data_IF_369038019284
#
_entry.id   IF_369038019284
#
_cell.length_a   1.000
_cell.length_b   1.000
_cell.length_c   1.000
_cell.angle_alpha   90.00
_cell.angle_beta   90.00
_cell.angle_gamma   90.00
#
_symmetry.space_group_name_H-M   'P 1'
#
loop_
_entity.id
_entity.type
_entity.pdbx_description
1 polymer ?
#
# COMPACT_ATOMS: atom_id res chain seq x y z
N UNK A 1 14.51 -21.15 -2.85
CA UNK A 1 14.16 -19.70 -2.45
C UNK A 1 14.24 -18.55 -2.87
N UNK A 2 13.52 -17.66 -3.48
CA UNK A 2 13.77 -16.72 -4.23
C UNK A 2 13.63 -15.40 -3.29
N UNK A 3 14.46 -14.00 -2.79
CA UNK A 3 14.40 -12.75 -1.99
C UNK A 3 13.66 -11.82 -3.23
N UNK A 4 13.08 -10.83 -2.75
CA UNK A 4 12.34 -10.21 -2.73
C UNK A 4 12.76 -8.85 -1.87
N UNK A 5 13.22 -7.76 -1.90
CA UNK A 5 13.75 -6.76 -1.29
C UNK A 5 13.56 -5.18 -1.54
N UNK A 6 12.98 -4.28 -0.64
CA UNK A 6 13.21 -2.84 -1.22
C UNK A 6 14.53 -2.39 -1.61
N UNK A 7 14.16 -1.19 -2.60
CA UNK A 7 15.77 -0.65 -2.82
C UNK A 7 15.75 0.09 -1.27
N UNK A 8 16.99 0.15 -1.17
CA UNK A 8 17.95 1.49 0.10
C UNK A 8 17.33 2.44 0.57
N UNK A 9 17.07 3.06 -0.91
CA UNK A 9 16.31 4.61 -0.47
C UNK A 9 14.84 4.43 -0.07
N UNK A 10 14.46 3.36 -0.81
CA UNK A 10 12.58 3.65 -0.59
C UNK A 10 12.70 2.27 1.07
N UNK A 11 13.45 1.54 1.50
CA UNK A 11 13.24 1.37 2.80
C UNK A 11 13.53 1.96 3.57
N UNK A 12 14.68 3.37 3.28
CA UNK A 12 14.51 4.91 4.35
C UNK A 12 13.29 5.67 4.65
N UNK A 13 12.92 5.97 3.15
CA UNK A 13 12.06 6.58 2.92
C UNK A 13 10.60 5.95 3.81
N UNK A 14 10.09 4.64 3.18
CA UNK A 14 8.67 3.67 3.94
C UNK A 14 9.16 3.83 4.97
N UNK A 15 10.21 4.12 5.76
CA UNK A 15 10.97 3.32 6.88
C UNK A 15 10.67 4.33 8.34
N UNK A 16 11.25 5.84 7.73
CA UNK A 16 11.66 6.86 8.71
C UNK A 16 11.23 8.15 8.39
N UNK A 17 10.44 8.41 6.84
CA UNK A 17 10.05 9.70 6.27
C UNK A 17 8.58 10.17 7.46
N UNK A 18 8.29 9.92 8.38
CA UNK A 18 7.34 10.54 9.39
C UNK A 18 8.06 10.82 10.15
N UNK A 19 9.17 10.64 10.62
CA UNK A 19 10.04 10.97 11.97
C UNK A 19 10.63 12.50 11.35
N UNK A 20 11.42 12.85 10.20
CA UNK A 20 11.62 14.34 10.52
C UNK A 20 10.32 15.35 9.53
N UNK A 21 9.06 14.93 9.15
CA UNK A 21 7.96 15.13 9.23
C UNK A 21 7.11 15.61 10.45
N UNK A 22 7.50 14.34 11.52
CA UNK A 22 6.61 14.47 12.64
C UNK A 22 7.65 15.56 13.35
N UNK A 23 8.57 15.98 13.56
CA UNK A 23 9.77 16.55 13.99
C UNK A 23 9.45 18.34 13.22
N UNK A 24 9.57 18.53 12.14
CA UNK A 24 8.86 19.90 11.73
C UNK A 24 7.19 20.09 12.10
N UNK A 25 6.71 19.26 12.51
CA UNK A 25 5.29 19.68 12.64
C UNK A 25 4.86 19.56 13.92
N UNK A 26 5.68 19.57 14.51
CA UNK A 26 5.98 19.40 16.24
C UNK A 26 6.77 21.00 16.48
N UNK A 27 7.57 21.61 15.82
CA UNK A 27 7.92 22.66 15.58
C UNK A 27 6.95 23.67 15.36
N UNK A 28 6.34 23.50 14.25
CA UNK A 28 5.49 24.25 13.86
C UNK A 28 3.91 24.29 15.35
N UNK A 29 3.55 22.80 15.32
CA UNK A 29 2.81 22.95 16.72
C UNK A 29 2.73 23.77 18.13
N UNK A 30 4.31 23.97 18.53
CA UNK A 30 4.89 24.69 19.95
C UNK A 30 4.75 26.51 19.65
N UNK A 31 5.49 26.28 18.13
CA UNK A 31 5.08 27.91 17.67
C UNK A 31 3.58 28.58 17.80
N UNK A 32 2.78 27.72 17.07
CA UNK A 32 1.12 27.68 16.93
C UNK A 32 0.72 27.70 18.63
N UNK A 33 0.85 26.82 19.59
CA UNK A 33 0.56 27.04 20.59
C UNK A 33 1.20 28.28 21.35
N UNK A 34 1.88 28.92 21.26
CA UNK A 34 2.63 30.07 22.18
C UNK A 34 2.22 30.96 21.60
N UNK A 35 1.60 31.40 20.44
CA UNK A 35 0.44 32.60 20.08
C UNK A 35 -0.32 32.57 19.96
N UNK A 36 -1.59 31.37 20.15
CA UNK A 36 -2.68 30.80 20.77
C UNK A 36 -3.12 31.71 21.93
N UNK A 37 -2.06 31.98 23.36
CA UNK A 37 -2.20 32.85 23.76
C UNK A 37 -2.49 34.07 23.81
N UNK A 38 -1.54 34.71 22.66
CA UNK A 38 -1.86 35.89 22.30
C UNK A 38 -3.09 36.49 21.29
N UNK A 39 -3.34 35.73 20.77
CA UNK A 39 -4.58 35.76 19.84
C UNK A 39 -5.19 34.39 19.21
N UNK A 40 -6.25 34.45 19.33
CA UNK A 40 -7.32 33.19 19.44
C UNK A 40 -7.41 32.72 18.61
N UNK A 41 -7.47 33.01 17.44
CA UNK A 41 -7.48 32.72 16.10
C UNK A 41 -6.48 31.63 15.78
N UNK A 42 -5.07 31.40 16.47
CA UNK A 42 -4.14 30.36 16.19
C UNK A 42 -4.32 28.80 16.95
N UNK A 43 -5.50 29.23 17.26
CA UNK A 43 -6.16 28.00 18.05
C UNK A 43 -6.43 26.90 16.58
N UNK A 44 -6.95 27.63 15.42
CA UNK A 44 -7.00 26.53 14.47
C UNK A 44 -5.85 26.14 13.85
N UNK A 45 -4.48 26.39 13.65
CA UNK A 45 -3.79 25.67 12.87
C UNK A 45 -2.97 25.30 13.88
N UNK A 46 -3.33 25.55 15.39
CA UNK A 46 -3.19 24.29 16.23
C UNK A 46 -3.72 22.80 16.75
N UNK A 47 -5.06 23.36 16.51
CA UNK A 47 -5.72 22.34 16.28
C UNK A 47 -5.60 21.38 14.90
N UNK A 48 -5.48 21.78 13.99
CA UNK A 48 -5.06 21.52 12.34
C UNK A 48 -4.10 20.59 12.39
N UNK A 49 -2.67 21.28 12.84
CA UNK A 49 -1.47 20.40 13.17
C UNK A 49 -1.58 19.27 13.75
N UNK A 50 -1.78 19.36 14.95
CA UNK A 50 -2.18 18.23 15.67
C UNK A 50 -2.79 16.87 15.38
N UNK A 51 -4.10 17.69 14.82
CA UNK A 51 -4.72 16.33 13.77
C UNK A 51 -3.90 15.79 12.60
N UNK A 52 -3.19 16.52 11.92
CA UNK A 52 -2.04 16.36 11.33
C UNK A 52 -1.01 15.17 12.01
N UNK A 53 -0.50 15.51 12.92
CA UNK A 53 0.32 14.70 13.59
C UNK A 53 -0.34 13.12 14.14
N UNK A 54 -1.68 13.46 14.34
CA UNK A 54 -1.97 12.07 15.39
C UNK A 54 -2.36 10.98 13.61
N UNK A 55 -3.03 11.33 12.21
CA UNK A 55 -3.17 11.03 11.53
C UNK A 55 -2.03 10.69 11.16
N UNK A 56 -1.05 10.97 10.83
CA UNK A 56 0.25 10.79 9.63
C UNK A 56 1.31 9.60 10.81
N UNK A 57 0.91 9.81 12.19
CA UNK A 57 1.64 9.07 13.10
C UNK A 57 0.46 7.55 13.24
N UNK A 58 -0.24 7.69 13.17
CA UNK A 58 -1.21 6.12 13.10
C UNK A 58 -1.45 5.25 11.58
N UNK A 59 -1.38 6.51 10.95
CA UNK A 59 -1.11 6.04 9.55
C UNK A 59 0.41 4.65 9.40
N UNK A 60 1.60 5.35 9.93
CA UNK A 60 2.87 4.80 10.04
C UNK A 60 2.80 3.74 10.99
N UNK A 61 2.38 4.27 11.85
CA UNK A 61 2.18 2.51 12.67
C UNK A 61 1.46 1.28 12.32
N UNK A 62 -0.03 1.89 11.45
CA UNK A 62 -0.31 0.53 10.90
C UNK A 62 0.15 0.12 9.94
N UNK A 63 0.93 0.85 8.76
CA UNK A 63 2.15 0.67 8.01
C UNK A 63 3.10 -0.26 8.39
N UNK A 64 3.76 -0.28 9.87
CA UNK A 64 5.03 -0.59 9.90
C UNK A 64 4.87 -2.43 10.22
N UNK A 65 3.12 -2.28 10.74
CA UNK A 65 3.04 -4.26 10.89
C UNK A 65 2.37 -4.42 9.71
N UNK A 66 2.10 -3.66 8.66
CA UNK A 66 1.37 -4.72 7.43
C UNK A 66 2.66 -4.88 6.63
N UNK A 67 3.79 -3.98 6.37
CA UNK A 67 4.83 -4.46 4.80
C UNK A 67 6.05 -4.57 5.73
N UNK A 68 6.13 -6.09 5.27
CA UNK A 68 7.35 -6.47 5.63
C UNK A 68 8.39 -5.90 4.02
N UNK A 69 10.01 -5.45 4.84
CA UNK A 69 11.00 -5.08 3.98
C UNK A 69 11.67 -5.97 3.06
N UNK A 70 11.82 -7.31 3.69
CA UNK A 70 12.07 -8.80 2.98
C UNK A 70 10.79 -9.86 2.70
N UNK A 71 10.68 -10.52 1.70
CA UNK A 71 10.06 -11.64 1.67
C UNK A 71 10.70 -12.57 0.77
N UNK A 72 10.90 -13.82 1.38
CA UNK A 72 11.77 -15.26 0.91
C UNK A 72 10.28 -15.65 0.67
N UNK A 73 10.33 -16.33 -0.90
CA UNK A 73 9.37 -16.87 -1.57
C UNK A 73 9.77 -18.33 -2.26
N UNK A 74 8.98 -19.35 -1.82
CA UNK A 74 9.08 -20.34 -3.09
C UNK A 74 7.82 -21.13 -3.34
N UNK A 75 7.64 -21.94 -4.15
CA UNK A 75 6.34 -22.53 -4.60
C UNK A 75 5.06 -22.96 -3.55
N UNK A 76 5.78 -23.08 -2.25
CA UNK A 76 4.99 -23.81 -0.87
C UNK A 76 4.76 -22.25 -0.14
N UNK A 77 5.75 -21.54 -0.10
CA UNK A 77 5.54 -20.86 1.68
C UNK A 77 6.13 -19.52 1.25
N UNK A 78 5.70 -18.48 1.65
CA UNK A 78 6.12 -17.02 1.70
C UNK A 78 6.46 -16.93 3.04
N UNK A 79 8.04 -16.12 3.36
CA UNK A 79 8.41 -15.82 4.80
C UNK A 79 8.60 -14.43 4.90
N UNK A 80 7.77 -13.93 5.25
CA UNK A 80 7.88 -11.98 5.49
C UNK A 80 8.71 -12.06 6.39
N UNK A 81 9.63 -10.97 6.45
CA UNK A 81 10.35 -10.45 7.33
C UNK A 81 11.24 -9.14 7.61
N UNK A 82 12.09 -8.41 7.85
CA UNK A 82 12.47 -7.14 8.20
C UNK A 82 11.51 -6.46 8.62
N UNK A 83 10.32 -6.62 8.85
CA UNK A 83 9.08 -5.54 9.76
C UNK A 83 9.98 -4.10 10.48
N UNK A 84 9.37 -3.28 10.72
CA UNK A 84 9.81 -2.26 11.61
C UNK A 84 10.15 -2.75 13.23
N UNK A 85 9.41 -3.77 13.56
CA UNK A 85 9.87 -4.40 14.58
C UNK A 85 10.82 -5.52 14.00
N UNK A 86 12.27 -5.52 14.08
CA UNK A 86 13.17 -6.78 13.53
C UNK A 86 12.66 -8.04 13.99
N UNK A 87 11.92 -8.37 15.31
CA UNK A 87 12.00 -9.45 15.79
C UNK A 87 10.54 -10.47 15.06
N UNK A 88 9.77 -9.61 14.00
CA UNK A 88 8.50 -10.18 13.78
C UNK A 88 9.07 -10.62 12.68
N UNK A 89 8.75 -11.93 11.95
CA UNK A 89 8.51 -12.77 10.63
C UNK A 89 6.80 -13.20 10.74
N UNK A 90 7.12 -13.72 9.41
CA UNK A 90 5.31 -13.95 9.71
C UNK A 90 5.52 -15.20 8.18
N UNK A 91 5.67 -16.05 8.24
CA UNK A 91 5.31 -17.16 7.51
C UNK A 91 3.42 -18.01 7.17
N UNK A 92 3.69 -17.88 5.67
CA UNK A 92 2.24 -17.98 4.91
C UNK A 92 2.74 -19.10 4.02
N UNK A 93 1.76 -20.26 4.44
CA UNK A 93 1.64 -21.29 2.49
C UNK A 93 0.90 -20.51 1.76
N UNK A 94 1.32 -20.72 0.88
CA UNK A 94 0.89 -20.04 -0.42
C UNK A 94 -0.82 -20.63 -0.99
N UNK A 95 -1.14 -21.97 -0.38
CA UNK A 95 -2.36 -22.90 -0.32
C UNK A 95 -3.09 -22.04 0.68
N UNK A 96 -2.98 -21.45 2.00
CA UNK A 96 -3.57 -20.82 3.19
C UNK A 96 -4.12 -19.65 2.77
N UNK A 97 -3.55 -18.72 2.09
CA UNK A 97 -4.10 -17.68 1.34
C UNK A 97 -5.61 -18.06 1.06
N UNK A 98 -6.27 -17.14 1.49
CA UNK A 98 -7.65 -16.95 0.91
C UNK A 98 -8.46 -15.77 0.02
N UNK A 99 -7.76 -14.44 0.30
CA UNK A 99 -7.87 -13.15 -0.21
C UNK A 99 -6.94 -12.63 -0.86
N UNK A 100 -6.77 -11.80 -1.98
CA UNK A 100 -5.81 -11.15 -2.88
C UNK A 100 -6.30 -9.92 -3.28
N UNK A 101 -6.08 -8.73 -2.64
CA UNK A 101 -7.08 -7.60 -3.04
C UNK A 101 -5.73 -6.25 -3.37
N UNK A 102 -6.50 -5.47 -4.11
CA UNK A 102 -5.69 -4.17 -4.18
C UNK A 102 -4.69 -4.10 -5.46
N UNK A 103 -4.19 -2.89 -5.42
CA UNK A 103 -3.12 -2.50 -6.15
C UNK A 103 -3.22 -2.85 -7.56
N UNK A 104 -2.37 -3.45 -8.75
CA UNK A 104 -2.39 -3.49 -10.14
C UNK A 104 -4.21 -4.47 -10.75
N UNK A 105 -3.88 -4.84 -9.51
CA UNK A 105 -4.78 -6.04 -9.87
C UNK A 105 -6.54 -5.56 -9.78
N UNK A 106 -6.59 -4.57 -8.85
CA UNK A 106 -7.98 -4.36 -9.30
C UNK A 106 -7.75 -3.02 -9.20
N UNK A 107 -6.91 -2.55 -10.67
CA UNK A 107 -6.93 -0.77 -11.20
C UNK A 107 -6.99 -0.10 -10.62
N UNK A 108 -5.72 -0.43 -9.17
CA UNK A 108 -5.11 0.79 -8.46
C UNK A 108 -3.86 0.68 -8.05
N UNK A 109 -2.93 1.31 -9.55
CA UNK A 109 -1.59 0.71 -9.55
C UNK A 109 -0.75 1.10 -8.54
N UNK A 110 -1.09 2.34 -8.31
CA UNK A 110 -0.47 2.72 -6.87
C UNK A 110 -0.57 2.72 -5.31
N UNK A 111 -1.58 1.68 -5.38
CA UNK A 111 -1.93 0.84 -4.06
C UNK A 111 -0.96 0.11 -3.67
N UNK A 112 -0.85 -0.53 -2.11
CA UNK A 112 -0.45 -2.07 -2.01
C UNK A 112 -1.34 -3.00 -2.40
N UNK A 113 -0.75 -4.23 -2.86
CA UNK A 113 -1.69 -6.03 -2.52
C UNK A 113 -1.59 -6.28 -1.31
N UNK A 114 -2.90 -6.31 -0.90
CA UNK A 114 -2.95 -7.03 0.16
C UNK A 114 -3.20 -8.63 0.30
N UNK A 115 -2.57 -9.86 0.96
CA UNK A 115 -2.52 -10.85 0.95
C UNK A 115 -2.88 -11.55 2.16
N UNK A 116 -4.50 -12.02 2.20
CA UNK A 116 -4.68 -12.33 3.47
C UNK A 116 -4.51 -14.29 3.75
N UNK A 117 -3.81 -14.06 5.06
CA UNK A 117 -3.81 -15.38 5.44
C UNK A 117 -5.15 -16.19 6.21
N UNK A 118 -5.79 -17.22 5.89
CA UNK A 118 -7.03 -17.49 6.41
C UNK A 118 -6.68 -18.20 7.81
N UNK A 119 -5.55 -18.84 7.98
CA UNK A 119 -5.40 -19.70 8.80
C UNK A 119 -4.32 -18.73 10.31
N UNK A 120 -3.73 -18.12 10.16
CA UNK A 120 -3.26 -17.18 10.90
C UNK A 120 -4.19 -15.90 10.99
N UNK A 121 -5.03 -15.51 10.72
CA UNK A 121 -5.39 -14.36 10.32
C UNK A 121 -4.77 -12.94 10.69
N UNK A 122 -3.86 -13.31 9.16
CA UNK A 122 -2.76 -12.21 9.41
C UNK A 122 -2.85 -12.16 8.07
N UNK A 123 -2.68 -10.17 7.79
CA UNK A 123 -2.51 -9.41 6.85
C UNK A 123 -1.43 -9.52 6.23
N UNK A 124 -0.73 -9.10 5.20
CA UNK A 124 0.66 -8.75 4.55
C UNK A 124 0.11 -7.88 3.69
N UNK A 125 0.78 -6.39 3.38
CA UNK A 125 1.17 -5.51 2.51
C UNK A 125 2.11 -6.12 1.52
N UNK A 126 1.99 -5.89 -0.06
CA UNK A 126 2.83 -5.89 -0.75
C UNK A 126 2.61 -4.69 -1.55
N UNK A 127 3.85 -3.43 -1.42
CA UNK A 127 4.35 -2.49 -2.05
C UNK A 127 4.37 -2.43 -3.48
N UNK A 128 4.07 -1.20 -4.28
CA UNK A 128 4.13 -1.88 -5.85
C UNK A 128 5.75 -1.11 -5.84
N UNK A 129 6.42 -0.30 -4.61
CA UNK A 129 8.06 0.01 -4.43
C UNK A 129 9.03 -1.15 -4.23
N UNK A 130 8.50 -2.30 -4.09
CA UNK A 130 9.67 -3.44 -4.17
C UNK A 130 9.75 -3.82 -5.75
N UNK A 131 11.31 -4.32 -5.18
CA UNK A 131 12.12 -4.60 -6.35
C UNK A 131 11.14 -5.79 -7.35
N UNK A 132 11.27 -5.99 -8.52
CA UNK A 132 10.23 -6.59 -8.95
C UNK A 132 9.14 -7.82 -8.99
N UNK A 133 8.38 -6.67 -8.40
CA UNK A 133 7.24 -6.86 -7.96
C UNK A 133 5.91 -7.42 -8.28
N UNK A 134 6.35 -7.40 -9.65
CA UNK A 134 5.30 -7.92 -10.63
C UNK A 134 5.61 -9.93 -10.80
N UNK A 135 7.03 -10.12 -10.66
CA UNK A 135 7.38 -11.47 -10.65
C UNK A 135 7.06 -11.97 -9.09
N UNK A 136 7.28 -11.22 -8.19
CA UNK A 136 6.21 -11.62 -7.15
C UNK A 136 5.23 -11.91 -7.08
N UNK A 137 4.47 -11.13 -7.51
CA UNK A 137 2.62 -11.33 -7.40
C UNK A 137 2.32 -13.11 -8.73
N UNK A 138 3.42 -12.93 -9.58
CA UNK A 138 3.19 -14.31 -10.14
C UNK A 138 3.53 -15.54 -10.05
N UNK A 139 4.38 -15.44 -8.99
CA UNK A 139 4.64 -16.45 -8.31
C UNK A 139 3.70 -16.74 -6.90
N UNK A 140 3.05 -15.89 -6.66
CA UNK A 140 1.99 -15.61 -5.80
C UNK A 140 0.91 -16.65 -6.43
N UNK A 141 0.29 -16.05 -7.25
CA UNK A 141 -0.71 -16.45 -8.01
C UNK A 141 -1.04 -17.85 -8.83
N UNK A 142 0.26 -18.14 -9.43
CA UNK A 142 0.68 -19.36 -9.80
C UNK A 142 0.80 -20.35 -8.51
N UNK A 143 0.80 -20.04 -6.87
CA UNK A 143 0.70 -21.29 -6.80
C UNK A 143 -0.80 -21.30 -4.76
N UNK A 144 -1.29 -20.70 -5.59
CA UNK A 144 -2.73 -19.87 -4.30
C UNK A 144 -3.61 -20.97 -5.12
N UNK A 145 -4.56 -21.32 -4.19
CA UNK A 145 -5.66 -22.22 -4.65
C UNK A 145 -6.48 -21.71 -5.55
N UNK A 146 -7.18 -22.33 -6.38
CA UNK A 146 -7.77 -22.54 -8.20
C UNK A 146 -8.77 -21.08 -7.90
N UNK A 147 -9.23 -20.96 -6.51
CA UNK A 147 -10.98 -20.50 -6.19
C UNK A 147 -10.04 -18.67 -6.47
N UNK A 148 -9.09 -18.44 -5.43
CA UNK A 148 -8.77 -17.45 -5.36
C UNK A 148 -7.89 -16.86 -6.95
N UNK A 149 -6.87 -17.68 -6.97
CA UNK A 149 -6.29 -17.04 -8.74
C UNK A 149 -7.79 -16.89 -9.49
N UNK A 150 -8.71 -17.64 -9.51
CA UNK A 150 -9.66 -17.03 -10.44
C UNK A 150 -10.61 -16.04 -10.12
N UNK A 151 -10.81 -15.94 -9.08
CA UNK A 151 -11.51 -14.75 -8.78
C UNK A 151 -10.48 -13.13 -9.05
N UNK A 152 -9.57 -13.22 -8.97
CA UNK A 152 -8.88 -12.40 -9.14
C UNK A 152 -8.57 -12.15 -10.58
N UNK A 153 -8.50 -12.84 -11.35
CA UNK A 153 -8.31 -13.34 -12.85
C UNK A 153 -9.72 -12.71 -13.40
N UNK A 154 -10.58 -12.83 -12.86
CA UNK A 154 -12.51 -12.21 -13.35
C UNK A 154 -12.41 -10.82 -12.71
N UNK A 155 -12.03 -10.53 -11.79
CA UNK A 155 -11.60 -9.10 -11.11
C UNK A 155 -11.00 -8.10 -12.73
N UNK A 156 -9.44 -8.68 -12.85
CA UNK A 156 -8.89 -8.51 -13.81
C UNK A 156 -9.46 -7.93 -15.10
N UNK A 157 -10.31 -9.03 -15.62
CA UNK A 157 -10.96 -9.02 -16.99
C UNK A 157 -12.40 -8.40 -17.13
N UNK A 158 -12.99 -7.55 -15.76
CA UNK A 158 -13.89 -7.02 -15.90
C UNK A 158 -13.28 -5.79 -15.57
N UNK A 159 -12.23 -4.98 -15.28
CA UNK A 159 -11.30 -4.17 -15.20
C UNK A 159 -10.98 -3.62 -16.45
N UNK A 160 -10.30 -4.93 -17.18
CA UNK A 160 -9.82 -4.68 -18.67
C UNK A 160 -10.94 -4.60 -19.79
N UNK A 161 -12.00 -4.90 -19.45
CA UNK A 161 -13.30 -4.64 -20.18
C UNK A 161 -13.71 -3.09 -19.87
N UNK A 162 -14.11 -3.09 -18.54
CA UNK A 162 -14.59 -1.27 -18.87
C UNK A 162 -13.68 -0.60 -19.12
N UNK A 163 -12.37 -0.29 -18.88
CA UNK A 163 -11.21 0.26 -19.56
C UNK A 163 -11.37 0.25 -21.47
N UNK A 164 -11.23 -0.87 -21.89
CA UNK A 164 -12.08 -0.65 -23.48
C UNK A 164 -13.11 -0.23 -23.81
N UNK A 165 -14.27 -0.09 -22.99
CA UNK A 165 -15.32 0.48 -22.92
C UNK A 165 -15.28 2.73 -23.11
N UNK A 166 -14.60 2.42 -21.81
CA UNK A 166 -13.92 4.45 -21.48
C UNK A 166 -13.45 4.35 -22.94
N UNK A 167 -12.37 3.84 -22.99
CA UNK A 167 -11.50 4.43 -24.30
C UNK A 167 -12.18 4.42 -25.73
N UNK A 168 -13.28 3.30 -26.22
CA UNK A 168 -14.08 3.53 -26.88
C UNK A 168 -15.31 5.01 -27.20
N UNK A 169 -15.39 5.54 -26.35
CA UNK A 169 -16.11 6.03 -25.64
C UNK A 169 -15.80 7.71 -25.63
N UNK A 170 -14.74 7.61 -25.52
CA UNK A 170 -13.57 8.72 -25.57
C UNK A 170 -13.48 9.06 -27.11
N UNK A 171 -12.99 8.14 -27.78
CA UNK A 171 -12.91 7.97 -29.17
C UNK A 171 -13.72 8.59 -29.84
N UNK A 172 -14.43 8.35 -29.69
CA UNK A 172 -16.50 8.48 -30.65
C UNK A 172 -16.46 9.88 -29.85
N UNK A 173 -16.32 10.56 -28.79
CA UNK A 173 -16.83 12.03 -28.53
C UNK A 173 -15.43 13.14 -29.03
N UNK A 174 -14.28 12.67 -29.57
CA UNK A 174 -13.26 13.27 -29.87
C UNK A 174 -13.76 13.49 -31.85
N UNK A 175 -14.37 12.42 -31.73
CA UNK A 175 -14.42 12.32 -34.02
C UNK A 175 -15.95 13.65 -34.34
N UNK A 176 -16.96 13.89 -32.81
CA UNK A 176 -18.01 14.82 -33.28
C UNK A 176 -17.50 16.03 -33.52
N UNK A 177 -17.64 16.13 -35.17
CA UNK A 177 -17.42 17.66 -35.32
C UNK A 177 -18.11 18.53 -34.87
N UNK A 178 -17.18 19.80 -34.49
CA UNK A 178 -17.64 21.43 -33.73
C UNK A 178 -18.18 21.46 -34.98
N UNK A 179 -19.65 21.75 -35.41
CA UNK A 179 -20.45 22.19 -36.49
C UNK A 179 -20.37 23.68 -35.69
N UNK A 180 -19.55 24.31 -36.56
CA UNK A 180 -19.92 26.39 -36.88
C UNK A 180 -21.11 26.58 -36.59
#
# INVERSE_FOLDING_TARGET
MITFKYSLISKIIYRYANIPATIFLLLYLVSSFTYMFKEWYYFFPFMLNLLIIIILNRYYFRSYNLFPFRIDINTEKMICSDYFKRKKIVEINLQDIDLIEGGSLYGTPGKPILVHDAVNDSVIGISPHMKNHNKLITIILSNVKEDVYNDVLSIAQELSNANKELLSKSKKDKKKPINK
#
